data_IF_579386670593
#
_entry.id   IF_579386670593
#
_cell.length_a   1.000
_cell.length_b   1.000
_cell.length_c   1.000
_cell.angle_alpha   90.00
_cell.angle_beta   90.00
_cell.angle_gamma   90.00
#
_symmetry.space_group_name_H-M   'P 1'
#
loop_
_entity.id
_entity.type
_entity.pdbx_description
1 polymer ?
#
# COMPACT_ATOMS: atom_id res chain seq x y z
N UNK A 1 15.35 7.60 -23.93
CA UNK A 1 16.65 7.14 -23.32
C UNK A 1 16.27 8.74 -22.44
N UNK A 2 17.10 9.61 -22.73
CA UNK A 2 17.16 10.28 -21.56
C UNK A 2 15.66 10.88 -20.83
N UNK A 3 14.58 10.74 -21.17
CA UNK A 3 13.30 10.79 -20.18
C UNK A 3 13.37 9.71 -18.91
N UNK A 4 14.18 8.52 -19.53
CA UNK A 4 14.14 7.21 -18.80
C UNK A 4 15.18 7.58 -17.62
N UNK A 5 16.25 8.31 -18.21
CA UNK A 5 17.43 8.66 -17.20
C UNK A 5 16.95 9.11 -16.06
N UNK A 6 16.46 10.62 -16.59
CA UNK A 6 15.79 11.37 -15.34
C UNK A 6 14.90 10.63 -14.60
N UNK A 7 13.50 9.82 -15.38
CA UNK A 7 12.70 9.28 -14.21
C UNK A 7 13.69 8.07 -12.95
N UNK A 8 14.81 7.73 -13.70
CA UNK A 8 15.82 6.88 -12.53
C UNK A 8 16.46 8.27 -11.31
N UNK A 9 16.75 8.90 -11.99
CA UNK A 9 17.39 10.06 -11.25
C UNK A 9 16.52 10.64 -9.64
N UNK A 10 15.26 11.12 -10.75
CA UNK A 10 14.20 11.86 -9.47
C UNK A 10 13.84 10.30 -8.45
N UNK A 11 13.27 9.30 -9.43
CA UNK A 11 13.74 8.05 -8.04
C UNK A 11 14.52 7.85 -7.25
N UNK A 12 15.77 8.21 -7.04
CA UNK A 12 16.68 8.05 -6.74
C UNK A 12 16.74 8.89 -5.63
N UNK A 13 16.67 9.48 -6.27
CA UNK A 13 16.61 11.28 -5.31
C UNK A 13 15.81 11.00 -4.25
N UNK A 14 14.61 10.90 -4.68
CA UNK A 14 13.24 10.53 -3.73
C UNK A 14 13.42 9.49 -2.79
N UNK A 15 13.86 8.46 -2.84
CA UNK A 15 14.78 7.47 -1.97
C UNK A 15 15.27 7.76 -0.85
N UNK A 16 16.05 8.96 -0.98
CA UNK A 16 17.09 9.66 0.05
C UNK A 16 16.32 10.90 0.47
N UNK A 17 15.67 11.98 0.18
CA UNK A 17 14.96 13.09 0.44
C UNK A 17 13.98 12.77 1.19
N UNK A 18 12.94 11.73 0.86
CA UNK A 18 11.90 11.69 1.57
C UNK A 18 11.01 12.80 1.46
N UNK A 19 11.10 14.00 0.62
CA UNK A 19 10.27 15.26 0.42
C UNK A 19 9.40 14.82 -0.57
N UNK A 20 8.77 15.68 -1.49
CA UNK A 20 7.94 15.70 -2.84
C UNK A 20 7.55 17.11 -2.96
N UNK A 21 8.44 18.29 -2.31
CA UNK A 21 8.93 19.79 -2.96
C UNK A 21 9.51 19.45 -4.24
N UNK A 22 9.17 20.31 -5.34
CA UNK A 22 10.10 20.20 -6.38
C UNK A 22 11.29 21.00 -6.03
N UNK A 23 11.25 21.93 -4.79
CA UNK A 23 12.35 23.11 -4.91
C UNK A 23 13.64 21.77 -4.29
N UNK A 24 13.29 21.06 -3.62
CA UNK A 24 13.93 19.97 -2.75
C UNK A 24 14.28 19.40 -3.47
N UNK A 25 13.72 18.19 -4.44
CA UNK A 25 13.91 17.46 -5.22
C UNK A 25 15.17 18.58 -6.39
N UNK A 26 14.76 19.22 -6.90
CA UNK A 26 15.71 20.14 -7.91
C UNK A 26 17.30 20.66 -6.88
N UNK A 27 17.29 20.90 -5.49
CA UNK A 27 18.10 21.09 -5.20
C UNK A 27 19.63 19.69 -5.08
N UNK A 28 18.79 18.31 -4.83
CA UNK A 28 19.55 17.54 -4.67
C UNK A 28 19.46 16.46 -6.30
N UNK A 29 19.12 17.02 -6.80
CA UNK A 29 18.80 16.06 -8.18
C UNK A 29 20.19 16.10 -8.68
N UNK A 30 21.02 14.62 -9.02
CA UNK A 30 22.05 15.06 -9.55
C UNK A 30 23.10 15.51 -10.81
N UNK A 31 22.30 16.43 -11.48
CA UNK A 31 22.19 16.71 -12.76
C UNK A 31 23.56 18.60 -12.78
N UNK A 32 24.88 18.25 -13.36
CA UNK A 32 25.35 19.21 -13.20
C UNK A 32 25.36 20.30 -14.13
N UNK A 33 24.14 21.29 -13.83
CA UNK A 33 23.13 22.44 -14.32
C UNK A 33 22.45 23.15 -13.42
N UNK A 34 22.42 24.46 -13.53
CA UNK A 34 22.05 25.39 -13.08
C UNK A 34 20.44 25.09 -11.95
N UNK A 35 20.57 25.56 -10.73
CA UNK A 35 19.50 25.13 -10.05
C UNK A 35 18.20 25.34 -10.93
N UNK A 36 17.72 26.61 -11.00
CA UNK A 36 16.49 26.69 -11.99
C UNK A 36 16.42 26.10 -13.11
N UNK A 37 17.62 25.65 -13.77
CA UNK A 37 17.13 24.71 -14.86
C UNK A 37 16.90 23.15 -14.56
N UNK A 38 17.50 22.57 -13.64
CA UNK A 38 17.35 21.94 -12.42
C UNK A 38 15.67 21.46 -12.37
N UNK A 39 14.76 22.31 -11.81
CA UNK A 39 13.48 23.12 -11.21
C UNK A 39 12.68 23.14 -12.45
N UNK A 40 13.19 23.58 -13.52
CA UNK A 40 12.77 24.03 -14.93
C UNK A 40 12.36 22.41 -15.61
N UNK A 41 13.13 21.56 -15.49
CA UNK A 41 13.69 20.29 -15.96
C UNK A 41 12.61 19.19 -15.43
N UNK A 42 12.24 19.44 -13.85
CA UNK A 42 11.17 18.67 -13.26
C UNK A 42 9.63 19.20 -13.33
N UNK A 43 9.75 20.07 -13.65
CA UNK A 43 8.15 21.38 -14.03
C UNK A 43 8.04 20.14 -15.71
N UNK A 44 9.17 20.48 -16.53
CA UNK A 44 8.36 19.73 -18.06
C UNK A 44 8.46 18.47 -17.86
N UNK A 45 9.19 17.19 -16.88
CA UNK A 45 9.20 16.27 -16.81
C UNK A 45 7.45 15.97 -16.34
N UNK A 46 7.26 16.22 -15.48
CA UNK A 46 5.65 16.55 -14.63
C UNK A 46 4.67 16.66 -15.64
N UNK A 47 5.00 17.57 -16.84
CA UNK A 47 3.83 17.97 -18.20
C UNK A 47 3.97 16.67 -19.20
N UNK A 48 4.82 15.71 -18.86
CA UNK A 48 4.86 14.38 -20.12
C UNK A 48 3.51 13.79 -20.57
N UNK A 49 2.82 13.64 -21.17
CA UNK A 49 2.16 12.84 -21.61
C UNK A 49 2.27 11.27 -21.41
N UNK A 50 3.57 11.31 -21.94
CA UNK A 50 3.34 9.64 -21.73
C UNK A 50 3.93 9.35 -20.02
N UNK A 51 3.68 10.23 -18.99
CA UNK A 51 3.67 9.99 -17.63
C UNK A 51 2.03 10.11 -17.30
N UNK A 52 2.21 8.57 -17.46
CA UNK A 52 0.46 8.36 -17.47
C UNK A 52 0.53 7.23 -16.75
N UNK A 53 -0.49 6.81 -15.87
CA UNK A 53 -0.12 5.24 -14.92
C UNK A 53 -0.50 3.93 -15.79
N UNK A 54 -1.14 4.22 -17.28
CA UNK A 54 -1.73 3.04 -17.66
C UNK A 54 -0.55 2.76 -18.77
N UNK A 55 0.24 3.82 -18.98
CA UNK A 55 1.68 3.82 -20.10
C UNK A 55 2.63 2.82 -19.28
N UNK A 56 2.52 3.80 -18.25
CA UNK A 56 4.46 4.02 -17.20
C UNK A 56 4.01 2.10 -16.40
N UNK A 57 2.79 2.83 -15.39
CA UNK A 57 3.00 2.42 -13.92
C UNK A 57 2.22 0.94 -13.98
N UNK A 58 1.14 0.81 -15.57
CA UNK A 58 0.63 -0.56 -15.44
C UNK A 58 1.91 -1.59 -15.95
N UNK A 59 2.25 -1.04 -17.03
CA UNK A 59 3.72 -2.07 -17.58
C UNK A 59 4.83 -2.32 -16.24
N UNK A 60 5.11 -1.36 -15.60
CA UNK A 60 5.67 -1.95 -14.27
C UNK A 60 4.83 -2.83 -13.31
N UNK A 61 3.83 -2.82 -12.94
CA UNK A 61 2.70 -3.93 -12.68
C UNK A 61 2.65 -5.18 -12.84
N UNK A 62 2.54 -4.98 -14.69
CA UNK A 62 2.89 -6.13 -15.55
C UNK A 62 3.72 -7.15 -15.02
N UNK A 63 5.29 -6.51 -15.03
CA UNK A 63 5.77 -7.21 -15.27
C UNK A 63 6.50 -7.76 -13.55
N UNK A 64 6.07 -7.04 -12.39
CA UNK A 64 6.00 -7.41 -11.32
C UNK A 64 5.21 -8.61 -11.35
N UNK A 65 3.49 -8.39 -11.50
CA UNK A 65 3.40 -9.91 -11.40
C UNK A 65 3.52 -11.15 -12.10
N UNK A 66 4.59 -10.95 -12.76
CA UNK A 66 5.16 -12.25 -13.53
C UNK A 66 5.59 -13.31 -12.63
N UNK A 67 5.92 -12.55 -11.19
CA UNK A 67 6.49 -13.29 -10.20
C UNK A 67 5.31 -13.61 -9.24
N UNK A 68 4.23 -14.08 -9.81
CA UNK A 68 2.87 -14.29 -8.90
C UNK A 68 3.10 -14.79 -7.42
N UNK A 69 3.97 -15.84 -7.05
CA UNK A 69 4.03 -15.95 -6.07
C UNK A 69 3.93 -15.21 -5.04
N UNK A 70 5.18 -13.79 -5.57
CA UNK A 70 5.33 -12.83 -4.36
C UNK A 70 4.01 -12.25 -3.82
N UNK A 71 3.10 -11.99 -5.00
CA UNK A 71 2.06 -11.52 -4.99
C UNK A 71 0.54 -11.75 -4.53
N UNK A 72 0.85 -13.27 -4.55
CA UNK A 72 -0.38 -14.24 -4.11
C UNK A 72 -0.20 -14.31 -2.58
N UNK A 73 -1.35 -14.60 -1.95
CA UNK A 73 -1.45 -15.20 -0.66
C UNK A 73 -2.18 -16.26 -0.69
N UNK A 74 -1.84 -17.86 -0.35
CA UNK A 74 -2.58 -19.24 -0.95
C UNK A 74 -3.55 -18.77 -2.09
N UNK A 75 -2.94 -18.19 -3.40
CA UNK A 75 -3.48 -18.75 -4.96
C UNK A 75 -4.31 -17.07 -4.61
N UNK A 76 -4.65 -16.73 -3.54
CA UNK A 76 -5.02 -15.07 -3.99
C UNK A 76 -4.49 -13.86 -4.10
N UNK A 77 -4.84 -12.99 -4.84
CA UNK A 77 -4.33 -11.50 -5.18
C UNK A 77 -5.52 -10.45 -4.23
N UNK A 78 -4.54 -10.20 -3.15
CA UNK A 78 -5.68 -9.15 -2.17
C UNK A 78 -5.97 -7.62 -2.58
N UNK A 79 -6.34 -6.42 -3.22
CA UNK A 79 -6.46 -5.76 -3.31
C UNK A 79 -7.28 -4.91 -2.81
N UNK A 80 -6.61 -3.48 -1.98
CA UNK A 80 -7.64 -3.12 -1.21
C UNK A 80 -8.32 -1.52 -2.17
N UNK A 81 -9.29 -0.99 -1.93
CA UNK A 81 -10.05 0.40 -2.28
C UNK A 81 -9.82 0.95 -1.06
N UNK A 82 -9.63 2.08 -1.08
CA UNK A 82 -9.63 3.66 0.30
C UNK A 82 -9.38 4.82 -0.42
N UNK A 83 -9.71 5.64 -0.18
CA UNK A 83 -10.21 7.06 -0.33
C UNK A 83 -9.24 7.84 0.78
N UNK A 84 -8.26 8.96 0.33
CA UNK A 84 -7.64 9.81 1.01
C UNK A 84 -7.60 11.51 0.82
N UNK A 85 -7.55 12.19 1.89
CA UNK A 85 -7.67 13.66 1.09
C UNK A 85 -6.24 14.16 1.84
N UNK A 86 -5.68 14.90 0.72
CA UNK A 86 -4.38 15.51 1.09
C UNK A 86 -4.48 17.23 0.72
N UNK A 87 -5.22 17.94 1.62
CA UNK A 87 -5.65 18.72 1.64
C UNK A 87 -7.09 19.30 0.69
N UNK A 88 -7.07 20.00 -0.21
CA UNK A 88 -8.33 19.98 -1.08
C UNK A 88 -8.25 18.81 -2.04
N UNK A 89 -7.65 18.24 -1.80
CA UNK A 89 -7.59 17.11 -3.20
C UNK A 89 -8.05 15.87 -2.44
N UNK A 90 -8.96 15.06 -3.05
CA UNK A 90 -9.45 13.71 -2.64
C UNK A 90 -9.23 12.76 -3.56
N UNK A 91 -8.73 11.80 -3.07
CA UNK A 91 -8.00 10.91 -4.08
C UNK A 91 -8.41 9.32 -4.19
N UNK A 92 -9.00 8.66 -4.72
CA UNK A 92 -9.98 7.44 -4.67
C UNK A 92 -8.63 6.22 -5.30
N UNK A 93 -8.34 5.26 -4.78
CA UNK A 93 -7.02 4.51 -4.96
C UNK A 93 -7.19 3.01 -4.49
N UNK A 94 -6.72 2.16 -5.83
CA UNK A 94 -6.66 1.24 -5.59
C UNK A 94 -5.23 0.13 -5.10
N UNK A 95 -5.03 -0.40 -4.35
CA UNK A 95 -3.60 -1.11 -3.67
C UNK A 95 -3.77 -2.22 -3.58
N UNK A 96 -2.20 -3.13 -3.97
CA UNK A 96 -2.52 -4.48 -4.18
C UNK A 96 -1.55 -4.74 -2.62
N UNK A 97 -1.99 -5.67 -1.87
CA UNK A 97 -1.47 -6.03 -0.03
C UNK A 97 -0.38 -6.44 -0.69
N UNK A 98 0.86 -6.11 0.18
CA UNK A 98 1.91 -6.82 -0.23
C UNK A 98 3.05 -7.11 1.15
N UNK A 99 2.96 -7.54 1.96
CA UNK A 99 3.99 -7.67 3.20
C UNK A 99 3.79 -6.82 3.96
N UNK A 100 2.36 -6.60 4.58
CA UNK A 100 1.97 -5.82 5.16
C UNK A 100 1.64 -4.45 4.72
N UNK A 101 1.90 -4.01 3.80
CA UNK A 101 1.90 -2.48 3.50
C UNK A 101 0.58 -2.84 2.40
N UNK A 102 0.78 -1.91 1.51
CA UNK A 102 -0.25 -1.92 -0.07
C UNK A 102 0.77 -1.17 -0.82
N UNK A 103 1.07 -1.63 -2.30
CA UNK A 103 1.15 -0.83 -3.18
C UNK A 103 0.43 -0.28 -4.21
N UNK A 104 0.35 1.22 -4.29
CA UNK A 104 -0.78 1.90 -5.18
C UNK A 104 -0.58 0.95 -6.63
N UNK A 105 -2.07 0.76 -7.00
CA UNK A 105 -2.21 0.16 -8.24
C UNK A 105 -2.55 0.99 -9.48
N UNK A 106 -3.61 1.41 -8.82
CA UNK A 106 -4.56 2.74 -9.76
C UNK A 106 -4.95 3.83 -8.87
N UNK A 107 -5.46 4.96 -9.27
CA UNK A 107 -5.85 6.68 -8.43
C UNK A 107 -6.77 7.20 -9.23
N UNK A 108 -7.97 7.56 -8.82
CA UNK A 108 -8.39 9.06 -9.70
C UNK A 108 -8.14 9.70 -8.67
N UNK A 109 -8.26 11.32 -8.47
CA UNK A 109 -8.68 12.23 -8.12
C UNK A 109 -9.80 12.36 -8.30
N UNK A 110 -10.75 12.52 -6.79
CA UNK A 110 -11.99 13.12 -7.48
C UNK A 110 -12.21 14.61 -7.35
N UNK A 111 -13.28 15.66 -7.37
CA UNK A 111 -13.48 16.55 -8.49
C UNK A 111 -14.51 17.31 -7.34
N UNK A 112 -14.77 16.47 -6.19
CA UNK A 112 -15.52 16.94 -5.40
C UNK A 112 -15.06 16.24 -3.67
N UNK A 113 -15.42 16.93 -2.59
CA UNK A 113 -15.15 16.67 -1.53
C UNK A 113 -16.19 15.47 -0.79
N UNK A 114 -15.92 14.79 -0.41
CA UNK A 114 -17.01 13.62 0.57
C UNK A 114 -16.38 12.41 -0.01
N UNK A 115 -17.53 11.31 0.46
CA UNK A 115 -17.46 10.27 -0.49
C UNK A 115 -17.67 9.60 -1.86
N UNK A 116 -16.55 8.61 -1.96
CA UNK A 116 -16.79 7.75 -3.65
C UNK A 116 -18.56 7.76 -3.84
N UNK A 117 -18.77 7.78 -5.25
CA UNK A 117 -19.84 6.93 -5.63
C UNK A 117 -19.65 5.67 -6.12
N UNK A 118 -20.72 4.89 -6.48
CA UNK A 118 -20.60 3.62 -7.05
C UNK A 118 -19.84 3.79 -8.15
N UNK A 119 -20.41 4.57 -8.94
CA UNK A 119 -19.78 5.03 -10.85
C UNK A 119 -18.33 4.91 -10.30
N UNK A 120 -17.60 5.62 -9.84
CA UNK A 120 -16.53 5.86 -9.21
C UNK A 120 -15.32 4.68 -8.57
N UNK A 121 -16.76 4.02 -7.47
CA UNK A 121 -15.30 2.62 -7.07
C UNK A 121 -15.25 2.06 -8.24
N UNK A 122 -16.53 1.49 -9.36
CA UNK A 122 -16.74 0.32 -10.29
C UNK A 122 -15.57 0.84 -11.45
N UNK A 123 -15.30 1.83 -11.76
CA UNK A 123 -14.53 2.99 -12.63
C UNK A 123 -13.35 2.15 -12.15
N UNK A 124 -12.56 2.87 -10.99
CA UNK A 124 -11.57 2.42 -10.52
C UNK A 124 -11.42 0.99 -10.24
N UNK A 125 -11.93 0.18 -9.73
CA UNK A 125 -12.01 -1.40 -9.82
C UNK A 125 -11.42 -1.62 -10.89
N UNK A 126 -12.80 -1.25 -11.82
CA UNK A 126 -13.08 -2.10 -13.71
C UNK A 126 -11.56 -1.94 -14.17
N UNK A 127 -11.08 -0.93 -13.74
CA UNK A 127 -9.69 -0.83 -14.63
C UNK A 127 -8.74 -1.82 -13.87
N UNK A 128 -8.78 -2.17 -12.55
CA UNK A 128 -7.44 -3.21 -12.03
C UNK A 128 -7.88 -4.44 -12.50
N UNK A 129 -9.37 -4.57 -12.43
CA UNK A 129 -9.46 -6.11 -12.59
C UNK A 129 -9.49 -6.50 -13.97
N UNK A 130 -9.32 -5.38 -15.11
CA UNK A 130 -8.66 -6.04 -16.28
C UNK A 130 -7.35 -6.15 -16.43
N UNK A 131 -6.78 -5.57 -15.69
CA UNK A 131 -4.94 -5.48 -15.70
C UNK A 131 -4.33 -6.93 -14.72
N UNK A 132 -5.68 -7.38 -13.94
CA UNK A 132 -5.19 -8.49 -12.96
C UNK A 132 -6.08 -9.62 -13.40
N UNK A 133 -6.90 -9.62 -14.92
CA UNK A 133 -7.45 -11.03 -15.62
C UNK A 133 -6.31 -12.39 -15.53
N UNK A 134 -7.50 -13.66 -14.77
CA UNK A 134 -6.53 -14.57 -14.51
C UNK A 134 -5.76 -15.07 -13.72
N UNK A 135 -6.13 -13.79 -12.67
CA UNK A 135 -5.51 -14.36 -11.26
C UNK A 135 -7.31 -14.55 -9.99
N UNK A 136 -7.50 -14.89 -9.45
CA UNK A 136 -8.24 -15.21 -8.29
C UNK A 136 -8.21 -13.66 -7.38
N UNK A 137 -8.76 -12.68 -7.15
CA UNK A 137 -8.57 -11.50 -6.33
C UNK A 137 -9.85 -11.27 -5.41
N UNK A 138 -9.70 -10.62 -4.27
CA UNK A 138 -9.91 -10.45 -2.85
C UNK A 138 -10.46 -9.12 -2.63
N UNK A 139 -11.27 -8.34 -3.15
CA UNK A 139 -11.38 -6.99 -2.72
C UNK A 139 -11.41 -6.42 -1.52
N UNK A 140 -11.31 -5.58 -0.88
CA UNK A 140 -11.49 -5.06 0.40
C UNK A 140 -11.85 -3.68 0.21
N UNK A 141 -12.70 -3.22 1.17
CA UNK A 141 -13.31 -1.90 1.36
C UNK A 141 -13.60 -1.88 2.49
N UNK A 142 -13.59 -0.58 3.59
CA UNK A 142 -14.48 0.17 4.60
C UNK A 142 -15.18 0.55 4.66
N UNK A 143 -15.82 1.28 5.32
CA UNK A 143 -17.34 1.46 5.62
C UNK A 143 -17.54 2.32 4.72
N UNK A 144 -17.00 3.29 3.99
CA UNK A 144 -16.99 4.02 2.85
C UNK A 144 -17.43 2.81 1.65
N UNK A 145 -16.94 1.66 1.29
CA UNK A 145 -17.48 1.34 0.39
C UNK A 145 -18.68 -0.15 0.90
N UNK A 146 -19.42 0.04 1.55
CA UNK A 146 -20.36 -0.59 2.38
C UNK A 146 -21.51 -0.89 1.50
N UNK A 147 -21.71 -0.20 -0.46
CA UNK A 147 -22.77 -0.31 -0.70
C UNK A 147 -22.97 -1.83 -1.12
N UNK A 148 -24.24 -2.40 -0.81
CA UNK A 148 -24.93 -3.96 -1.39
C UNK A 148 -24.85 -3.89 -2.97
N UNK A 149 -25.34 -2.67 -3.99
CA UNK A 149 -24.45 -2.68 -5.22
C UNK A 149 -23.58 -3.14 -5.74
N UNK A 150 -22.47 -2.30 -4.46
CA UNK A 150 -21.09 -2.95 -5.25
C UNK A 150 -20.55 -4.13 -4.68
N UNK A 151 -20.96 -4.40 -3.55
CA UNK A 151 -21.49 -6.16 -3.64
C UNK A 151 -22.11 -7.12 -4.49
N UNK A 152 -22.48 -6.96 -4.98
CA UNK A 152 -23.68 -7.37 -6.44
C UNK A 152 -22.77 -7.16 -7.60
N UNK A 153 -22.06 -5.69 -7.54
CA UNK A 153 -21.43 -5.84 -8.64
C UNK A 153 -19.77 -6.80 -8.88
N UNK A 154 -19.32 -7.27 -7.71
CA UNK A 154 -18.36 -8.24 -7.15
C UNK A 154 -18.24 -8.97 -7.55
N UNK A 155 -19.76 -9.95 -7.35
CA UNK A 155 -20.56 -10.97 -7.22
C UNK A 155 -19.98 -11.53 -8.65
N UNK A 156 -18.58 -12.13 -9.09
CA UNK A 156 -18.12 -12.25 -10.42
C UNK A 156 -17.03 -14.03 -10.26
N UNK A 157 -17.38 -14.50 -11.43
CA UNK A 157 -16.52 -16.12 -10.91
C UNK A 157 -14.14 -15.39 -10.81
N UNK A 158 -13.87 -16.08 -9.76
CA UNK A 158 -12.88 -15.80 -9.11
C UNK A 158 -12.67 -14.25 -8.46
N UNK A 159 -13.82 -13.66 -8.21
CA UNK A 159 -13.66 -12.52 -7.65
C UNK A 159 -14.54 -12.60 -6.10
N UNK A 160 -13.46 -12.61 -5.04
CA UNK A 160 -13.84 -12.24 -3.72
C UNK A 160 -14.09 -10.96 -3.14
N UNK A 161 -14.64 -10.73 -2.25
CA UNK A 161 -14.80 -9.74 -1.73
C UNK A 161 -14.81 -9.59 0.31
N UNK A 162 -14.29 -8.28 0.51
CA UNK A 162 -14.65 -8.44 2.00
C UNK A 162 -14.76 -6.69 2.09
N UNK A 163 -16.18 -6.18 2.80
CA UNK A 163 -16.62 -5.05 2.28
C UNK A 163 -17.22 -4.57 4.01
N UNK A 164 -16.32 -3.79 4.88
CA UNK A 164 -17.10 -3.58 6.06
C UNK A 164 -18.68 -2.87 5.72
N UNK A 165 -19.50 -3.47 6.72
CA UNK A 165 -20.34 -2.78 6.77
C UNK A 165 -20.84 -1.78 7.81
N UNK A 166 -21.68 -1.07 8.13
CA UNK A 166 -22.83 0.48 9.31
C UNK A 166 -23.03 -0.68 9.76
N UNK A 167 -23.44 -0.63 11.15
CA UNK A 167 -24.27 -1.13 12.06
C UNK A 167 -25.48 -1.11 11.91
N UNK A 168 -25.92 0.15 11.36
CA UNK A 168 -26.80 -0.03 11.30
C UNK A 168 -28.00 -0.04 9.67
N UNK A 169 -26.79 -0.87 8.64
CA UNK A 169 -27.37 -2.13 7.79
C UNK A 169 -28.32 -2.74 8.61
N UNK A 170 -29.07 -2.81 7.56
CA UNK A 170 -30.65 -3.97 7.71
C UNK A 170 -29.77 -4.78 7.17
N UNK A 171 -30.24 -6.47 7.92
CA UNK A 171 -30.37 -7.64 7.80
C UNK A 171 -31.71 -8.29 7.99
N UNK A 172 -32.00 -8.87 6.76
CA UNK A 172 -33.49 -10.13 6.95
C UNK A 172 -32.82 -11.50 8.11
N UNK A 173 -33.60 -11.48 8.94
CA UNK A 173 -33.55 -12.68 9.28
C UNK A 173 -34.01 -13.91 8.90
N UNK A 174 -33.73 -14.62 9.08
CA UNK A 174 -34.11 -16.22 9.05
C UNK A 174 -35.99 -16.39 8.99
N UNK A 175 -36.15 -15.26 9.96
CA UNK A 175 -37.60 -15.70 10.55
C UNK A 175 -38.63 -14.45 9.20
N UNK A 176 -37.73 -13.74 8.20
CA UNK A 176 -37.85 -12.91 7.51
C UNK A 176 -37.83 -11.57 7.55
N UNK A 177 -37.96 -11.21 9.27
CA UNK A 177 -37.59 -9.96 10.03
C UNK A 177 -36.37 -9.41 9.38
N UNK A 178 -36.55 -7.54 8.86
CA UNK A 178 -35.19 -7.19 8.76
C UNK A 178 -34.76 -6.17 10.13
N UNK A 179 -33.75 -6.47 10.76
CA UNK A 179 -33.30 -5.55 11.44
C UNK A 179 -31.67 -5.17 11.18
N UNK A 180 -31.30 -4.21 12.34
CA UNK A 180 -29.98 -3.82 12.12
C UNK A 180 -29.07 -4.58 12.70
N UNK A 181 -27.92 -4.55 12.09
CA UNK A 181 -27.02 -5.37 12.24
C UNK A 181 -26.44 -5.35 14.01
N UNK A 182 -26.48 -4.10 14.40
CA UNK A 182 -26.52 -3.56 15.93
C UNK A 182 -27.28 -4.48 16.99
N UNK A 183 -28.41 -5.01 16.07
CA UNK A 183 -29.14 -5.90 16.94
C UNK A 183 -29.02 -7.84 17.16
N UNK A 184 -27.92 -7.89 15.84
CA UNK A 184 -27.72 -9.21 16.28
C UNK A 184 -26.93 -9.74 17.27
N UNK A 185 -27.05 -9.04 18.52
CA UNK A 185 -26.60 -9.78 19.59
C UNK A 185 -24.69 -10.22 19.76
N UNK A 186 -24.52 -9.14 19.04
CA UNK A 186 -23.01 -9.30 19.18
C UNK A 186 -22.61 -8.78 20.42
N UNK A 187 -21.67 -9.89 21.77
CA UNK A 187 -20.66 -8.41 22.42
C UNK A 187 -19.08 -8.80 22.54
N UNK A 188 -18.75 -7.98 23.12
CA UNK A 188 -17.12 -8.66 23.35
C UNK A 188 -16.73 -9.99 23.47
N UNK A 189 -16.41 -10.54 22.64
CA UNK A 189 -15.31 -11.44 22.42
C UNK A 189 -16.54 -12.75 21.79
N UNK A 190 -17.50 -12.26 21.36
CA UNK A 190 -18.25 -13.07 20.00
C UNK A 190 -17.78 -13.16 18.83
N UNK A 191 -18.18 -13.83 18.04
CA UNK A 191 -18.60 -14.02 16.78
C UNK A 191 -19.09 -14.80 16.16
N UNK A 192 -19.88 -14.40 14.92
CA UNK A 192 -21.05 -15.05 14.12
C UNK A 192 -20.42 -15.29 12.61
N UNK A 193 -21.38 -16.32 12.22
CA UNK A 193 -21.40 -15.76 10.22
C UNK A 193 -22.52 -16.59 10.18
N UNK A 194 -23.47 -15.24 8.90
CA UNK A 194 -24.78 -15.94 8.57
C UNK A 194 -24.19 -15.92 7.03
N UNK A 195 -24.81 -17.07 6.22
CA UNK A 195 -24.84 -17.31 5.19
C UNK A 195 -26.07 -17.21 4.09
N UNK A 196 -26.20 -16.42 2.68
CA UNK A 196 -27.07 -16.48 2.23
C UNK A 196 -28.22 -15.46 3.00
N UNK A 197 -27.85 -14.22 3.44
CA UNK A 197 -28.15 -13.33 3.96
C UNK A 197 -28.55 -11.75 3.18
N UNK A 198 -30.23 -11.23 3.22
CA UNK A 198 -30.37 -10.51 2.37
C UNK A 198 -30.25 -9.01 3.24
N UNK A 199 -29.53 -8.33 2.52
CA UNK A 199 -29.19 -7.05 3.27
C UNK A 199 -30.32 -5.93 2.42
N UNK A 200 -30.01 -4.96 3.30
CA UNK A 200 -31.00 -3.73 3.19
C UNK A 200 -32.64 -3.83 2.99
N UNK A 201 -33.37 -3.15 3.30
CA UNK A 201 -34.93 -3.05 2.71
C UNK A 201 -34.75 -2.44 1.59
N UNK A 202 -34.60 -1.53 1.37
CA UNK A 202 -34.54 -0.74 0.02
C UNK A 202 -34.73 -1.40 -1.23
N UNK A 203 -33.16 -1.50 -0.97
CA UNK A 203 -32.78 -2.13 -2.17
C UNK A 203 -33.03 -4.15 -2.66
N UNK A 204 -33.27 -4.36 -1.47
CA UNK A 204 -33.40 -6.13 -1.26
C UNK A 204 -32.64 -6.94 -2.25
N UNK A 205 -31.36 -7.14 -2.00
CA UNK A 205 -30.32 -7.64 -2.80
C UNK A 205 -29.43 -8.12 -2.75
N UNK A 206 -29.67 -9.76 -3.12
CA UNK A 206 -28.15 -10.29 -2.97
C UNK A 206 -28.09 -11.17 -1.92
N UNK A 207 -27.99 -12.31 -2.39
CA UNK A 207 -27.40 -13.24 -1.44
C UNK A 207 -26.00 -13.43 -0.63
N UNK A 208 -25.69 -13.01 0.35
CA UNK A 208 -23.90 -12.84 0.76
C UNK A 208 -24.30 -13.44 1.83
N UNK A 209 -22.89 -13.50 2.28
CA UNK A 209 -22.39 -13.98 3.56
C UNK A 209 -22.21 -13.00 4.27
N UNK A 210 -22.52 -12.52 5.77
CA UNK A 210 -22.22 -11.48 6.78
C UNK A 210 -21.17 -12.43 7.68
N UNK A 211 -19.85 -11.92 7.77
CA UNK A 211 -19.44 -12.17 9.23
C UNK A 211 -19.10 -11.16 10.18
N UNK A 212 -19.47 -11.41 11.27
CA UNK A 212 -19.57 -10.55 12.75
C UNK A 212 -18.44 -11.10 13.57
N UNK A 213 -17.58 -9.84 14.18
CA UNK A 213 -16.85 -10.20 15.24
C UNK A 213 -17.02 -8.91 16.17
N UNK A 214 -16.36 -9.15 17.30
CA UNK A 214 -16.39 -8.24 18.54
C UNK A 214 -15.42 -8.54 19.13
N UNK A 215 -14.30 -8.18 18.56
CA UNK A 215 -13.10 -7.97 19.74
C UNK A 215 -13.24 -7.53 21.17
N UNK A 216 -13.00 -8.18 22.47
CA UNK A 216 -12.51 -7.99 23.46
C UNK A 216 -11.44 -6.20 23.54
N UNK A 217 -9.95 -6.63 22.81
CA UNK A 217 -9.24 -5.62 22.63
C UNK A 217 -8.80 -5.02 21.75
N UNK A 218 -8.57 -4.22 21.25
CA UNK A 218 -7.66 -4.23 19.86
C UNK A 218 -6.43 -3.07 20.04
N UNK A 219 -5.50 -3.50 19.74
CA UNK A 219 -4.11 -2.64 19.97
C UNK A 219 -4.28 -2.36 21.39
N UNK A 220 -4.23 -2.51 22.59
CA UNK A 220 -4.44 -2.63 24.07
C UNK A 220 -5.93 -1.67 24.37
N UNK A 221 -6.42 -1.08 23.40
CA UNK A 221 -8.06 -1.01 24.18
C UNK A 221 -9.15 -1.50 23.79
N UNK A 222 -10.23 -1.19 25.13
CA UNK A 222 -10.90 -1.76 24.77
C UNK A 222 -12.30 -1.66 23.35
N UNK A 223 -12.52 -2.72 22.16
CA UNK A 223 -13.27 -2.43 21.33
C UNK A 223 -14.71 -1.72 21.68
N UNK A 224 -15.00 -0.55 21.12
CA UNK A 224 -16.67 0.41 21.19
C UNK A 224 -17.77 -0.76 20.41
N UNK A 225 -17.12 -1.02 19.42
CA UNK A 225 -18.17 -1.72 18.62
C UNK A 225 -17.54 -2.85 17.73
N UNK A 226 -18.97 -4.20 16.83
CA UNK A 226 -18.00 -4.85 16.36
C UNK A 226 -17.70 -4.64 14.86
N UNK A 227 -17.14 -5.96 14.52
CA UNK A 227 -17.06 -5.32 13.19
C UNK A 227 -17.81 -6.50 12.06
N UNK A 228 -18.82 -5.92 10.87
CA UNK A 228 -19.73 -6.43 10.18
C UNK A 228 -19.15 -6.46 8.97
N UNK A 229 -19.28 -7.51 8.21
CA UNK A 229 -17.85 -7.72 6.81
C UNK A 229 -18.81 -8.32 5.98
N UNK A 230 -19.73 -8.19 4.67
CA UNK A 230 -20.06 -8.43 3.79
C UNK A 230 -19.31 -9.26 2.81
N UNK A 231 -19.51 -10.07 2.37
CA UNK A 231 -18.44 -11.14 1.69
C UNK A 231 -19.00 -12.35 1.10
N UNK A 232 -18.71 -12.47 -0.06
CA UNK A 232 -18.47 -14.24 -0.80
C UNK A 232 -18.01 -15.28 -0.19
N UNK A 233 -17.02 -15.17 1.37
CA UNK A 233 -16.28 -16.13 0.93
C UNK A 233 -17.10 -17.36 2.09
N UNK A 234 -17.40 -18.04 1.84
CA UNK A 234 -17.51 -19.54 2.31
C UNK A 234 -17.55 -20.00 4.35
N UNK A 235 -16.52 -19.17 4.99
CA UNK A 235 -16.39 -19.20 6.59
C UNK A 235 -16.04 -17.63 7.08
N UNK A 236 -16.27 -17.98 7.91
CA UNK A 236 -16.19 -16.42 8.98
C UNK A 236 -14.68 -16.46 9.29
N UNK A 237 -13.44 -17.16 9.22
CA UNK A 237 -11.87 -17.33 9.91
C UNK A 237 -11.27 -16.69 8.39
N UNK A 238 -11.52 -16.86 7.07
CA UNK A 238 -11.19 -16.69 6.07
C UNK A 238 -11.64 -15.28 5.67
N UNK A 239 -12.87 -14.99 5.90
CA UNK A 239 -13.43 -13.39 5.63
C UNK A 239 -12.79 -12.45 6.76
N UNK A 240 -12.44 -12.90 8.02
CA UNK A 240 -11.72 -12.15 9.02
C UNK A 240 -10.32 -11.75 8.68
N UNK A 241 -9.39 -12.73 8.42
CA UNK A 241 -8.25 -12.35 7.67
C UNK A 241 -7.73 -11.73 6.93
N UNK A 242 -9.34 -12.05 5.77
CA UNK A 242 -8.90 -11.08 4.32
C UNK A 242 -8.92 -10.00 4.99
N UNK A 243 -10.21 -9.08 5.62
CA UNK A 243 -10.89 -8.02 6.12
C UNK A 243 -9.11 -7.24 6.62
N UNK A 244 -8.67 -7.83 7.70
CA UNK A 244 -7.69 -7.17 8.08
C UNK A 244 -6.25 -6.89 7.37
N UNK A 245 -6.12 -7.56 6.25
CA UNK A 245 -5.21 -7.29 5.31
C UNK A 245 -6.01 -5.75 5.04
N UNK A 246 -6.80 -5.29 4.81
CA UNK A 246 -7.22 -4.06 4.23
C UNK A 246 -6.11 -2.97 4.73
N UNK A 247 -6.33 -3.06 6.30
CA UNK A 247 -5.48 -2.05 7.21
C UNK A 247 -3.98 -1.72 6.83
N UNK A 248 -3.71 -2.40 5.52
CA UNK A 248 -2.08 -1.85 4.86
C UNK A 248 -2.06 -1.11 4.08
N UNK A 249 -3.41 -0.37 3.49
CA UNK A 249 -3.49 0.49 2.74
C UNK A 249 -3.59 1.47 3.07
N UNK A 250 -3.88 1.85 4.76
CA UNK A 250 -3.98 2.80 5.83
C UNK A 250 -2.67 3.42 6.46
N UNK A 251 -1.13 2.19 6.17
CA UNK A 251 0.00 2.55 6.89
C UNK A 251 0.40 2.63 5.53
N UNK A 252 0.09 2.18 4.10
CA UNK A 252 0.54 3.02 3.05
C UNK A 252 0.59 4.41 2.58
N UNK A 253 -0.78 4.87 2.92
CA UNK A 253 -1.26 6.13 3.68
C UNK A 253 -0.01 7.12 3.78
N UNK A 254 -0.05 6.60 5.52
CA UNK A 254 0.77 6.75 6.29
C UNK A 254 2.17 7.24 5.42
N UNK A 255 2.49 6.21 5.26
CA UNK A 255 4.03 6.54 4.69
C UNK A 255 4.22 7.51 3.43
N UNK A 256 3.03 7.82 2.59
CA UNK A 256 2.82 8.62 1.83
C UNK A 256 2.38 10.14 2.44
N UNK A 257 2.39 10.31 3.47
CA UNK A 257 2.27 11.40 4.11
C UNK A 257 3.09 11.87 5.00
N UNK A 258 3.24 11.93 6.51
CA UNK A 258 4.15 12.14 7.82
C UNK A 258 5.71 11.17 7.42
N UNK A 259 5.02 10.26 7.50
CA UNK A 259 6.18 8.74 7.49
C UNK A 259 7.13 8.43 6.68
N UNK A 260 7.12 9.17 5.31
CA UNK A 260 7.94 8.82 4.47
C UNK A 260 7.83 9.91 3.25
N UNK A 261 7.20 10.00 2.61
CA UNK A 261 7.30 10.98 1.42
C UNK A 261 6.62 12.21 1.33
N UNK A 262 6.12 12.88 2.63
CA UNK A 262 5.47 13.91 2.75
C UNK A 262 4.68 14.76 1.64
N UNK A 263 3.76 14.13 0.66
CA UNK A 263 2.96 13.88 -0.23
C UNK A 263 2.57 15.43 -0.20
N UNK A 264 1.74 15.82 0.96
CA UNK A 264 0.85 16.82 1.23
C UNK A 264 2.01 18.31 1.01
N UNK A 265 3.14 18.30 1.57
CA UNK A 265 3.98 19.32 0.83
C UNK A 265 4.50 19.41 -0.31
N UNK A 266 3.85 19.09 -1.40
CA UNK A 266 4.19 19.07 -2.72
C UNK A 266 3.41 20.13 -3.36
N UNK A 267 2.43 20.49 -2.84
CA UNK A 267 1.58 21.96 -3.08
C UNK A 267 1.27 21.77 -4.78
N UNK A 268 1.15 20.83 -5.16
CA UNK A 268 0.78 20.47 -6.36
C UNK A 268 -0.54 20.63 -7.17
N UNK A 269 -0.78 20.85 -8.24
CA UNK A 269 -2.24 20.85 -8.73
C UNK A 269 -2.43 19.50 -9.22
N UNK A 270 -3.83 19.19 -9.03
CA UNK A 270 -4.52 18.31 -9.38
C UNK A 270 -3.30 16.86 -10.12
N UNK A 271 -3.85 17.85 -12.00
CA UNK A 271 -2.85 16.74 -12.80
C UNK A 271 -1.57 16.91 -12.55
N UNK A 272 -0.80 17.27 -12.00
CA UNK A 272 0.56 17.18 -11.36
C UNK A 272 0.56 16.32 -10.32
N UNK A 273 -0.11 16.30 -9.56
CA UNK A 273 0.01 15.42 -8.20
C UNK A 273 -0.64 14.28 -8.40
N UNK A 274 -0.79 13.36 -9.57
CA UNK A 274 -1.19 12.73 -10.14
C UNK A 274 -0.34 11.74 -10.74
N UNK A 275 0.52 12.30 -11.60
CA UNK A 275 1.92 12.10 -12.29
C UNK A 275 3.08 12.19 -11.10
N UNK A 276 3.19 12.77 -9.99
CA UNK A 276 3.75 12.69 -9.13
C UNK A 276 3.85 11.09 -8.44
N UNK A 277 2.45 11.41 -8.35
CA UNK A 277 1.86 9.69 -7.69
C UNK A 277 2.52 8.70 -7.96
N UNK A 278 2.93 8.17 -9.73
CA UNK A 278 3.65 7.36 -10.35
C UNK A 278 4.74 7.55 -10.01
N UNK A 279 5.63 8.32 -10.13
CA UNK A 279 6.90 8.62 -9.67
C UNK A 279 7.78 7.61 -8.22
N UNK A 280 6.13 8.19 -7.03
CA UNK A 280 6.30 7.84 -5.97
C UNK A 280 5.70 6.38 -5.81
N UNK A 281 5.11 5.74 -6.73
CA UNK A 281 4.46 4.48 -6.60
C UNK A 281 5.51 3.18 -7.14
N UNK A 282 6.46 3.78 -8.17
CA UNK A 282 7.89 3.36 -8.49
C UNK A 282 8.62 3.32 -7.33
N UNK A 283 9.05 4.70 -6.83
CA UNK A 283 9.76 4.65 -5.59
C UNK A 283 9.46 4.01 -4.18
N UNK A 284 8.33 3.88 -3.44
CA UNK A 284 7.86 3.55 -2.17
C UNK A 284 7.79 1.71 -2.79
N UNK A 285 7.45 1.31 -4.32
CA UNK A 285 7.04 -0.37 -4.27
C UNK A 285 8.69 -0.77 -4.58
N UNK A 286 9.59 -0.13 -5.30
CA UNK A 286 11.34 -0.20 -5.04
C UNK A 286 11.65 -0.71 -3.95
N UNK A 287 11.53 0.58 -2.89
CA UNK A 287 12.24 0.50 -1.44
C UNK A 287 11.29 -0.94 -0.53
N UNK A 288 10.25 -1.12 -0.97
CA UNK A 288 9.54 -1.77 -0.08
C UNK A 288 9.78 -3.02 -0.67
N UNK A 289 10.22 -3.76 -2.21
CA UNK A 289 10.39 -4.83 -2.45
C UNK A 289 12.29 -5.01 -2.05
N UNK A 290 12.91 -4.16 -2.08
CA UNK A 290 14.40 -4.21 -1.78
C UNK A 290 14.33 -4.30 -0.50
N UNK A 291 13.58 -3.71 0.26
CA UNK A 291 13.68 -3.84 1.84
C UNK A 291 13.23 -5.40 2.42
N UNK A 292 12.23 -5.89 1.50
CA UNK A 292 11.71 -6.98 2.25
C UNK A 292 12.99 -8.06 1.57
N UNK A 293 13.79 -8.27 0.50
CA UNK A 293 14.78 -8.75 0.01
C UNK A 293 15.95 -8.78 1.49
N UNK A 294 16.40 -7.53 1.94
CA UNK A 294 17.05 -7.35 2.65
C UNK A 294 16.63 -8.40 3.86
N UNK A 295 15.07 -7.96 4.51
CA UNK A 295 14.85 -8.97 5.65
C UNK A 295 14.29 -10.45 5.03
N UNK A 296 14.80 -11.25 3.86
CA UNK A 296 14.69 -12.69 3.45
C UNK A 296 15.98 -12.82 3.63
N UNK A 297 17.38 -12.13 3.43
CA UNK A 297 18.58 -12.36 3.57
C UNK A 297 18.61 -12.38 4.85
N UNK A 298 18.16 -11.99 6.10
CA UNK A 298 18.69 -12.04 6.99
C UNK A 298 19.73 -11.05 7.34
N UNK A 299 20.13 -9.95 6.56
CA UNK A 299 20.83 -9.04 6.78
C UNK A 299 20.39 -7.65 7.52
N UNK A 300 19.29 -7.61 7.56
CA UNK A 300 18.69 -6.32 8.09
C UNK A 300 19.36 -5.80 9.08
N UNK A 301 19.87 -6.66 9.84
CA UNK A 301 20.58 -6.15 11.18
C UNK A 301 21.69 -4.66 10.79
N UNK A 302 22.31 -5.05 10.00
CA UNK A 302 23.17 -3.90 9.17
C UNK A 302 22.62 -2.87 8.56
N UNK A 303 21.41 -2.68 8.22
CA UNK A 303 20.87 -1.20 8.02
C UNK A 303 20.02 -0.62 8.69
N UNK A 304 19.43 -2.13 9.60
CA UNK A 304 18.48 -1.07 10.73
C UNK A 304 18.63 -1.87 11.80
N UNK A 305 17.91 -1.92 13.30
CA UNK A 305 17.76 -2.64 14.36
C UNK A 305 17.06 -3.72 13.72
N UNK A 306 17.82 -5.01 14.31
CA UNK A 306 17.01 -6.26 14.37
C UNK A 306 15.86 -6.33 14.38
N UNK A 307 14.68 -7.18 14.45
CA UNK A 307 13.43 -7.65 14.89
C UNK A 307 13.62 -7.91 16.28
N UNK A 308 12.80 -7.82 16.94
CA UNK A 308 12.17 -8.17 18.41
C UNK A 308 12.30 -9.71 18.78
N UNK A 309 13.43 -10.20 19.00
CA UNK A 309 13.53 -11.45 19.33
C UNK A 309 12.01 -12.19 19.80
N UNK A 310 11.23 -11.32 20.52
CA UNK A 310 10.06 -11.31 21.53
C UNK A 310 8.71 -11.15 20.58
N UNK A 311 8.18 -12.57 20.81
CA UNK A 311 6.49 -12.48 20.53
C UNK A 311 6.71 -11.83 19.04
N UNK A 312 7.15 -12.35 18.25
CA UNK A 312 7.12 -12.60 16.61
C UNK A 312 6.52 -10.86 16.02
N UNK A 313 6.83 -10.08 17.07
CA UNK A 313 6.95 -8.36 16.46
C UNK A 313 7.76 -7.78 15.73
N UNK A 314 7.03 -7.75 14.09
CA UNK A 314 7.98 -6.63 13.22
C UNK A 314 8.25 -5.42 13.81
N UNK A 315 9.44 -5.07 13.71
CA UNK A 315 9.53 -3.48 14.38
C UNK A 315 10.00 -2.70 12.95
N UNK A 316 10.17 -3.04 12.44
CA UNK A 316 10.45 -2.16 11.41
C UNK A 316 9.97 -2.61 9.93
N UNK A 317 9.11 -1.64 9.24
CA UNK A 317 8.48 -2.28 7.38
C UNK A 317 9.45 -2.55 6.85
N UNK A 318 9.09 -3.58 5.70
CA UNK A 318 9.89 -3.40 4.54
C UNK A 318 10.23 -2.13 4.07
N UNK A 319 8.93 -0.95 3.71
CA UNK A 319 9.18 -0.23 3.38
C UNK A 319 10.22 0.89 3.82
N UNK A 320 10.03 0.63 5.16
CA UNK A 320 11.20 1.42 5.83
C UNK A 320 12.74 0.94 6.03
N UNK A 321 12.85 -0.35 6.41
CA UNK A 321 14.13 -0.74 5.97
C UNK A 321 14.74 -0.78 4.34
N UNK A 322 13.84 -0.78 3.52
CA UNK A 322 14.61 -0.45 1.69
C UNK A 322 15.19 1.17 1.89
N UNK A 323 14.08 1.95 2.78
CA UNK A 323 14.21 3.85 2.41
C UNK A 323 16.11 3.81 3.68
N UNK A 324 16.15 3.08 4.28
CA UNK A 324 17.89 2.79 5.10
C UNK A 324 18.47 2.17 4.64
N UNK A 325 18.15 1.51 3.60
CA UNK A 325 19.03 0.92 2.69
C UNK A 325 19.87 1.69 1.90
N UNK A 326 18.79 2.72 0.77
CA UNK A 326 19.40 3.55 0.16
C UNK A 326 20.49 4.72 0.72
N UNK A 327 19.85 5.12 2.15
CA UNK A 327 20.90 5.83 2.72
C UNK A 327 22.27 5.05 2.90
N UNK A 328 22.44 3.89 3.29
CA UNK A 328 23.64 3.71 3.85
C UNK A 328 24.41 2.76 3.08
N UNK A 329 24.16 2.62 1.80
CA UNK A 329 24.80 2.29 0.52
C UNK A 329 25.48 3.75 0.10
N UNK A 330 24.30 4.58 -0.13
CA UNK A 330 24.85 5.75 -0.68
C UNK A 330 26.38 6.35 0.29
N UNK A 331 25.91 5.98 1.90
CA UNK A 331 27.01 7.02 2.72
C UNK A 331 28.22 5.88 2.61
N UNK A 332 27.91 4.52 2.29
CA UNK A 332 29.14 4.05 2.12
C UNK A 332 29.90 3.98 0.67
N UNK A 333 29.43 4.29 -0.16
CA UNK A 333 30.09 4.92 -1.13
C UNK A 333 30.68 5.87 -1.42
N UNK A 334 30.06 7.58 -0.24
CA UNK A 334 30.83 8.48 -0.44
C UNK A 334 32.53 8.39 0.58
N UNK A 335 32.56 7.35 1.53
CA UNK A 335 33.76 7.41 2.13
C UNK A 335 34.15 6.03 2.07
N UNK A 336 34.91 5.51 1.00
CA UNK A 336 35.21 4.11 1.01
C UNK A 336 36.80 4.19 1.55
N UNK A 337 37.72 5.22 1.39
CA UNK A 337 39.05 5.38 1.19
C UNK A 337 38.88 5.36 3.04
N UNK A 338 37.93 6.12 3.72
CA UNK A 338 37.83 6.36 5.33
C UNK A 338 37.56 4.83 5.75
N UNK A 339 36.82 4.42 5.37
CA UNK A 339 36.38 3.32 5.79
C UNK A 339 37.50 2.48 5.70
N UNK A 340 37.91 2.13 4.84
CA UNK A 340 39.29 1.14 4.96
C UNK A 340 40.45 1.30 5.79
N UNK A 341 40.97 2.67 6.05
CA UNK A 341 41.89 3.20 7.50
C UNK A 341 40.89 3.20 8.60
N UNK A 342 39.89 3.30 8.37
CA UNK A 342 38.99 2.67 9.96
C UNK A 342 39.13 0.99 9.98
N UNK A 343 39.14 0.31 9.09
CA UNK A 343 39.15 -1.33 9.17
C UNK A 343 40.77 -1.23 9.50
N UNK A 344 41.64 -0.77 9.06
CA UNK A 344 43.27 -0.76 9.40
C UNK A 344 43.04 -0.69 10.66
N UNK A 345 42.92 0.59 11.28
CA UNK A 345 42.67 1.29 12.77
C UNK A 345 42.30 0.33 13.76
N UNK A 346 41.35 -0.12 13.29
CA UNK A 346 40.06 -0.84 14.39
C UNK A 346 40.58 -2.48 14.50
N UNK A 347 41.57 -3.29 13.92
CA UNK A 347 41.97 -4.13 13.75
C UNK A 347 41.22 -5.51 14.68
N UNK A 348 40.85 -5.03 15.74
CA UNK A 348 39.91 -5.67 16.85
C UNK A 348 38.49 -6.21 16.32
N UNK A 349 38.43 -5.22 15.48
CA UNK A 349 36.70 -5.47 14.83
C UNK A 349 36.81 -5.82 13.62
N UNK A 350 37.75 -6.04 12.94
CA UNK A 350 37.97 -6.80 11.26
C UNK A 350 37.05 -7.68 11.03
N UNK A 351 37.00 -8.92 11.53
CA UNK A 351 35.95 -9.91 11.18
C UNK A 351 34.21 -8.82 11.30
N UNK A 352 34.24 -8.46 12.08
CA UNK A 352 32.91 -7.74 11.99
C UNK A 352 33.10 -6.66 11.02
N UNK A 353 33.61 -6.13 10.25
CA UNK A 353 34.23 -5.21 9.47
C UNK A 353 33.55 -6.11 8.19
N UNK A 354 34.90 -7.08 7.78
CA UNK A 354 33.80 -7.74 7.01
C UNK A 354 32.81 -8.86 6.75
N UNK A 355 32.37 -9.07 7.79
CA UNK A 355 30.99 -9.27 7.57
C UNK A 355 29.54 -8.32 7.02
N UNK A 356 30.14 -6.92 7.38
CA UNK A 356 29.66 -5.93 7.04
C UNK A 356 29.95 -5.74 5.78
N UNK A 357 30.89 -5.72 4.80
CA UNK A 357 30.81 -5.46 3.67
C UNK A 357 30.34 -6.57 3.09
N UNK A 358 30.44 -7.94 3.36
CA UNK A 358 29.49 -9.05 3.39
C UNK A 358 27.89 -8.48 2.92
N UNK A 359 27.79 -8.19 3.74
CA UNK A 359 26.19 -7.39 4.22
C UNK A 359 26.01 -6.51 2.84
N UNK A 360 26.84 -5.31 2.79
CA UNK A 360 26.58 -4.39 1.70
C UNK A 360 26.61 -4.74 0.45
N UNK A 361 27.66 -6.10 -0.29
CA UNK A 361 28.16 -6.65 -1.34
C UNK A 361 26.67 -7.49 -1.98
N UNK A 362 25.56 -7.86 -0.69
CA UNK A 362 24.62 -8.92 -1.11
C UNK A 362 23.34 -7.59 -0.91
N UNK A 363 23.81 -6.68 -0.12
CA UNK A 363 22.83 -5.70 -0.69
C UNK A 363 22.78 -5.15 -2.07
N UNK A 364 23.97 -4.92 -2.33
CA UNK A 364 23.98 -4.69 -4.29
C UNK A 364 23.45 -4.98 -5.01
N UNK A 365 23.72 -6.69 -4.70
CA UNK A 365 22.75 -7.70 -5.63
C UNK A 365 21.65 -7.42 -6.07
N UNK A 366 21.20 -6.59 -4.80
CA UNK A 366 19.40 -7.10 -5.30
C UNK A 366 19.47 -5.71 -5.78
N UNK A 367 19.89 -4.69 -6.58
CA UNK A 367 19.56 -3.72 -7.58
C UNK A 367 20.19 -4.52 -8.78
#
# INVERSE_FOLDING_TARGET
RARYLLLLMIVGTWQILKQAKLEILAEALPIPILFESRRKKLKRFLKLEILNIEKIWFTCLKEMLKQQERFTIKGLVYIAIDQTSWGAINILMVSLIYDKRAIPIYWEILDKKGSSNLEEQQRVLGKILTVLSGHKIVVLGDREFCSVSLGKWLQKPSLYFCLRQKQSTNVKTKEGIYQEMRELGLSPGTQLFLKDVNLTKEQGFGQFNLAGKWKKTYRGFQTKEPWYILTNFGDLETAIIADKKRFDIEEMFRDFKSGGYSLEGSQLAPQYLSKLIIVIAIAYTSATMQGKKIKDMGIQKYVTRPEKRYKGQRRHSSFYVGQHLYHWLQLHQMFPKNIEELMQISRYRLKDYIKGQRAISLALSTF
#
